data_IF_307745315232
#
_entry.id   IF_307745315232
#
_cell.length_a   1.000
_cell.length_b   1.000
_cell.length_c   1.000
_cell.angle_alpha   90.00
_cell.angle_beta   90.00
_cell.angle_gamma   90.00
#
_symmetry.space_group_name_H-M   'P 1'
#
loop_
_entity.id
_entity.type
_entity.pdbx_description
1 polymer ?
#
# COMPACT_ATOMS: atom_id res chain seq x y z
N UNK A 1 31.72 15.07 4.59
CA UNK A 1 32.13 14.13 3.94
C UNK A 1 31.19 13.11 4.40
N UNK A 2 29.96 13.29 3.97
CA UNK A 2 28.79 12.32 4.66
C UNK A 2 27.27 12.13 3.63
N UNK A 3 27.91 12.51 2.46
CA UNK A 3 26.82 12.87 1.45
C UNK A 3 26.73 11.59 -0.10
N UNK A 4 28.11 10.76 0.04
CA UNK A 4 27.79 9.34 -0.63
C UNK A 4 27.17 7.95 -0.11
N UNK A 5 27.26 8.11 1.30
CA UNK A 5 27.23 6.66 2.04
C UNK A 5 25.58 6.92 2.23
N UNK A 6 25.09 7.96 2.28
CA UNK A 6 23.90 8.72 2.66
C UNK A 6 22.50 8.72 1.15
N UNK A 7 23.37 8.36 0.63
CA UNK A 7 22.30 8.74 -1.18
C UNK A 7 22.27 7.53 -1.36
N UNK A 8 23.64 6.99 -1.41
CA UNK A 8 23.45 4.67 -1.80
C UNK A 8 23.12 4.09 -0.89
N UNK A 9 22.07 5.21 0.47
CA UNK A 9 21.21 3.78 1.65
C UNK A 9 19.86 4.29 1.00
N UNK A 10 19.67 5.69 0.47
CA UNK A 10 18.17 6.08 0.17
C UNK A 10 17.56 5.79 -0.95
N UNK A 11 19.12 5.35 -2.38
CA UNK A 11 18.49 4.92 -3.41
C UNK A 11 18.58 3.28 -3.16
N UNK A 12 19.20 2.69 -2.45
CA UNK A 12 18.85 0.96 -1.92
C UNK A 12 17.78 0.90 -1.23
N UNK A 13 17.14 2.05 -0.59
CA UNK A 13 16.29 1.86 0.15
C UNK A 13 14.63 2.09 -0.97
N UNK A 14 14.45 3.05 -1.65
CA UNK A 14 13.73 3.25 -2.89
C UNK A 14 13.74 1.82 -3.66
N UNK A 15 14.88 1.39 -3.64
CA UNK A 15 15.16 -0.05 -5.28
C UNK A 15 14.25 -0.64 -4.33
N UNK A 16 14.60 -1.52 -2.96
CA UNK A 16 13.98 -2.50 -2.64
C UNK A 16 12.64 -2.17 -2.06
N UNK A 17 12.24 -1.28 -1.91
CA UNK A 17 10.58 -0.69 -1.48
C UNK A 17 10.04 -0.88 -3.00
N UNK A 18 10.52 -0.92 -4.51
CA UNK A 18 10.43 -1.12 -5.37
C UNK A 18 10.41 -2.54 -6.23
N UNK A 19 10.91 -3.50 -5.57
CA UNK A 19 11.02 -4.61 -6.19
C UNK A 19 10.07 -5.56 -5.50
N UNK A 20 9.48 -5.33 -4.46
CA UNK A 20 8.88 -6.31 -3.56
C UNK A 20 7.58 -4.57 -3.47
N UNK A 21 7.24 -3.86 -4.50
CA UNK A 21 5.87 -3.15 -4.64
C UNK A 21 4.89 -3.76 -3.59
N UNK A 22 4.17 -3.33 -2.36
CA UNK A 22 3.48 -3.27 -1.16
C UNK A 22 2.27 -2.74 -2.29
N UNK A 23 1.32 -3.29 -2.35
CA UNK A 23 -0.21 -3.37 -3.35
C UNK A 23 -0.41 -1.89 -2.97
N UNK A 24 -0.59 -1.21 -3.72
CA UNK A 24 -0.53 0.57 -3.62
C UNK A 24 -1.71 1.16 -2.88
N UNK A 25 -1.25 2.57 -2.16
CA UNK A 25 -1.71 3.69 -1.48
C UNK A 25 -2.09 4.39 -3.10
N UNK A 26 -1.41 4.52 -4.44
CA UNK A 26 -1.68 5.20 -5.39
C UNK A 26 -1.90 4.75 -6.55
N UNK A 27 -2.47 4.90 -7.49
CA UNK A 27 -2.62 4.24 -8.48
C UNK A 27 -1.24 4.38 -9.87
N UNK A 28 -0.54 3.07 -10.06
CA UNK A 28 0.69 2.84 -10.74
C UNK A 28 0.06 2.39 -12.26
N UNK A 29 0.66 2.94 -13.42
CA UNK A 29 0.72 2.31 -14.35
C UNK A 29 1.27 1.19 -14.76
N UNK A 30 0.69 0.03 -15.37
CA UNK A 30 1.67 -0.86 -15.72
C UNK A 30 1.70 -0.89 -17.10
N UNK A 31 2.59 -1.48 -17.87
CA UNK A 31 2.63 -1.18 -19.21
C UNK A 31 2.42 -3.19 -19.24
N UNK A 32 1.58 -3.29 -20.43
CA UNK A 32 1.24 -5.09 -20.84
C UNK A 32 1.43 -5.17 -22.26
N UNK A 33 2.05 -5.62 -22.73
CA UNK A 33 2.80 -6.28 -23.82
C UNK A 33 0.79 -7.12 -24.61
N UNK A 34 0.75 -6.70 -25.86
CA UNK A 34 -0.42 -6.94 -26.41
C UNK A 34 0.01 -7.33 -27.70
N UNK A 35 -0.58 -8.65 -28.40
CA UNK A 35 0.49 -9.23 -29.73
C UNK A 35 -0.89 -8.11 -30.83
N UNK A 36 -0.57 -7.78 -31.69
CA UNK A 36 -1.61 -6.59 -32.64
C UNK A 36 -2.39 -7.68 -34.10
N UNK A 37 -1.32 -8.73 -34.16
CA UNK A 37 -2.46 -10.25 -34.70
C UNK A 37 -1.72 -11.12 -34.01
N UNK A 38 -2.86 -12.24 -34.33
CA UNK A 38 -2.04 -13.49 -33.64
C UNK A 38 -1.10 -14.21 -34.64
N UNK A 39 -0.06 -14.56 -34.08
CA UNK A 39 0.76 -14.78 -34.81
C UNK A 39 2.24 -13.98 -35.33
N UNK A 40 1.91 -12.58 -34.73
CA UNK A 40 2.56 -11.63 -35.65
C UNK A 40 3.69 -11.13 -34.59
N UNK A 41 5.18 -10.90 -34.97
CA UNK A 41 6.20 -10.76 -33.65
C UNK A 41 5.68 -9.00 -32.90
N UNK A 42 5.28 -8.24 -33.55
CA UNK A 42 4.96 -6.92 -33.16
C UNK A 42 4.15 -6.91 -32.10
N UNK A 43 4.65 -6.31 -31.19
CA UNK A 43 3.78 -6.39 -29.95
C UNK A 43 3.51 -4.58 -29.53
N UNK A 44 2.33 -4.40 -29.12
CA UNK A 44 1.67 -3.23 -28.89
C UNK A 44 1.84 -3.11 -26.93
N UNK A 45 2.64 -1.84 -26.62
CA UNK A 45 2.37 -2.07 -25.44
C UNK A 45 1.24 -1.17 -25.00
N UNK A 46 0.85 -1.52 -23.94
CA UNK A 46 -1.00 -0.91 -23.39
C UNK A 46 -0.65 -0.52 -22.15
N UNK A 47 -0.77 0.89 -21.87
CA UNK A 47 -0.90 1.31 -20.31
C UNK A 47 -2.03 1.08 -19.81
N UNK A 48 -2.04 0.40 -18.53
CA UNK A 48 -3.35 0.07 -17.41
C UNK A 48 -3.37 0.77 -16.15
N UNK A 49 -3.98 1.40 -15.50
CA UNK A 49 -4.22 1.71 -14.38
C UNK A 49 -4.53 0.29 -13.44
N UNK A 50 -3.96 0.05 -12.76
CA UNK A 50 -4.27 -0.81 -11.43
C UNK A 50 -5.09 -0.28 -10.75
N UNK A 51 -5.78 -1.41 -10.54
CA UNK A 51 -7.25 -0.84 -9.06
C UNK A 51 -7.36 -2.23 -8.86
N UNK A 52 -8.04 -2.03 -8.16
CA UNK A 52 -8.10 -3.17 -6.78
C UNK A 52 -9.26 -4.47 -7.50
N UNK A 53 -9.98 -4.24 -8.54
CA UNK A 53 -10.47 -5.33 -9.13
C UNK A 53 -9.67 -5.95 -10.61
N UNK A 54 -8.04 -5.02 -10.88
CA UNK A 54 -7.56 -5.57 -12.20
C UNK A 54 -5.82 -6.41 -11.43
N UNK A 55 -5.63 -6.11 -10.39
CA UNK A 55 -4.61 -7.03 -9.53
C UNK A 55 -4.83 -8.38 -8.78
N UNK A 56 -3.54 -8.89 -9.38
CA UNK A 56 -3.40 -10.39 -9.11
C UNK A 56 -4.32 -10.81 -7.41
N UNK A 57 -4.53 -12.04 -7.59
CA UNK A 57 -5.23 -12.54 -6.20
C UNK A 57 -4.06 -12.52 -4.93
N UNK A 58 -2.78 -12.33 -4.91
CA UNK A 58 -2.24 -12.82 -4.24
C UNK A 58 -2.05 -10.91 -3.91
N UNK A 59 -2.06 -9.90 -4.30
CA UNK A 59 -1.78 -8.95 -3.97
C UNK A 59 -2.84 -8.07 -3.28
N UNK A 60 -4.38 -8.84 -3.78
CA UNK A 60 -5.78 -8.73 -3.05
C UNK A 60 -5.42 -9.13 -1.58
N UNK A 61 -4.89 -10.56 -1.45
CA UNK A 61 -4.58 -11.22 -0.09
C UNK A 61 -4.07 -10.47 0.80
N UNK A 62 -2.71 -9.68 0.11
CA UNK A 62 -2.17 -9.01 1.12
C UNK A 62 -2.38 -8.00 1.60
N UNK A 63 -3.22 -7.31 0.91
CA UNK A 63 -3.65 -5.75 1.09
C UNK A 63 -5.01 -6.49 2.25
N UNK A 64 -5.79 -7.16 2.14
CA UNK A 64 -6.68 -7.63 3.11
C UNK A 64 -6.31 -7.85 4.10
N UNK A 65 -5.26 -8.57 4.53
CA UNK A 65 -4.56 -9.09 5.65
C UNK A 65 -4.01 -7.62 6.31
N UNK A 66 -3.24 -6.51 5.40
CA UNK A 66 -3.04 -5.44 6.20
C UNK A 66 -4.07 -4.78 6.63
N UNK A 67 -5.35 -5.02 5.80
CA UNK A 67 -6.56 -3.72 5.83
C UNK A 67 -7.32 -4.24 7.22
N UNK A 68 -6.81 -5.71 7.90
CA UNK A 68 -7.31 -6.16 8.83
C UNK A 68 -6.61 -6.01 10.01
N UNK A 69 -5.37 -6.07 9.45
CA UNK A 69 -4.39 -5.51 10.99
C UNK A 69 -4.73 -4.61 11.69
N UNK A 70 -4.77 -3.18 10.53
CA UNK A 70 -4.97 -1.69 10.47
C UNK A 70 -6.27 -1.64 11.22
N UNK A 71 -7.45 -1.96 10.98
CA UNK A 71 -8.92 -2.42 11.56
C UNK A 71 -9.01 -2.55 12.57
N UNK A 72 -7.82 -3.95 13.20
CA UNK A 72 -7.70 -4.13 14.77
C UNK A 72 -7.04 -3.33 15.34
N UNK A 73 -6.14 -2.72 15.32
CA UNK A 73 -5.08 -1.32 15.73
C UNK A 73 -5.94 -0.16 16.04
N UNK A 74 -7.09 0.09 15.06
CA UNK A 74 -8.07 1.19 15.18
C UNK A 74 -8.89 1.32 16.05
N UNK A 75 -9.66 -0.17 16.25
CA UNK A 75 -10.34 -0.55 16.96
C UNK A 75 -9.94 -0.74 18.74
N UNK A 76 -8.76 -1.37 18.84
CA UNK A 76 -7.85 -1.26 20.07
C UNK A 76 -7.59 0.61 20.64
N UNK A 77 -7.42 1.02 19.76
CA UNK A 77 -7.48 2.83 19.98
C UNK A 77 -8.51 3.04 20.33
N UNK A 78 -9.86 3.07 19.40
CA UNK A 78 -10.85 3.36 19.86
C UNK A 78 -11.29 2.75 21.49
N UNK A 79 -10.91 1.84 21.65
CA UNK A 79 -11.72 1.12 22.60
C UNK A 79 -10.99 2.21 23.94
N UNK A 80 -9.38 2.00 23.80
CA UNK A 80 -8.64 2.80 24.81
C UNK A 80 -8.91 4.21 25.51
N UNK A 81 -9.70 4.56 24.08
CA UNK A 81 -9.98 6.38 24.17
C UNK A 81 -10.86 6.33 25.07
N UNK A 82 -12.28 5.48 24.66
CA UNK A 82 -13.29 5.15 25.40
C UNK A 82 -13.20 4.78 26.43
N UNK A 83 -12.45 4.12 26.78
CA UNK A 83 -12.10 3.82 28.08
C UNK A 83 -11.99 4.68 29.30
N UNK A 84 -10.74 5.33 28.75
CA UNK A 84 -10.38 6.93 29.26
C UNK A 84 -11.19 7.60 29.37
N UNK A 85 -12.37 7.66 28.24
CA UNK A 85 -12.94 9.04 29.14
C UNK A 85 -14.38 8.61 29.57
N UNK A 86 -14.73 7.12 29.69
CA UNK A 86 -16.36 7.13 30.65
C UNK A 86 -15.32 6.93 32.20
N UNK A 87 -13.93 6.71 32.24
CA UNK A 87 -13.21 6.77 33.37
C UNK A 87 -13.15 8.14 34.05
N UNK A 88 -13.32 8.77 33.15
CA UNK A 88 -13.26 10.55 33.33
C UNK A 88 -14.17 11.10 34.42
N UNK A 89 -14.29 11.40 35.42
CA UNK A 89 -15.76 11.86 36.45
C UNK A 89 -16.11 12.97 35.89
N UNK A 90 -17.30 13.21 35.19
CA UNK A 90 -17.74 14.54 34.98
C UNK A 90 -17.50 15.44 35.61
N UNK A 91 -16.30 16.54 36.00
CA UNK A 91 -16.20 17.96 37.35
C UNK A 91 -16.76 18.46 37.03
N UNK A 92 -17.96 18.32 36.12
CA UNK A 92 -18.81 19.38 35.76
C UNK A 92 -20.58 19.35 36.70
N UNK A 93 -20.21 19.76 37.93
CA UNK A 93 -21.61 19.57 38.95
C UNK A 93 -21.02 20.42 39.68
N UNK A 94 -21.17 21.43 39.87
CA UNK A 94 -21.32 22.69 40.75
C UNK A 94 -21.76 23.31 40.42
#
# INVERSE_FOLDING_TARGET
>A
MQTQTSNTLHNAIMEAGSKDRPPMLAPGWIDKEVPISEGSPITRTKKFQETYKNVSQDIRDQLNVEAEAIQIILTWIDNDIYSTVDACPNACEM
#
